data_IF_325188533061
#
_entry.id   IF_325188533061
#
_cell.length_a   1.000
_cell.length_b   1.000
_cell.length_c   1.000
_cell.angle_alpha   90.00
_cell.angle_beta   90.00
_cell.angle_gamma   90.00
#
_symmetry.space_group_name_H-M   'P 1'
#
loop_
_entity.id
_entity.type
_entity.pdbx_description
1 polymer ?
#
# COMPACT_ATOMS: atom_id res chain seq x y z
N UNK A 1 1.33 24.29 -12.88
CA UNK A 1 0.40 22.87 -13.55
C UNK A 1 1.54 21.95 -13.63
N UNK A 2 2.25 21.09 -12.64
CA UNK A 2 2.53 19.68 -12.54
C UNK A 2 1.30 18.93 -13.51
N UNK A 3 2.07 18.78 -14.80
CA UNK A 3 0.99 17.80 -15.96
C UNK A 3 1.45 16.45 -15.71
N UNK A 4 -0.08 15.42 -15.17
CA UNK A 4 0.53 14.46 -15.04
C UNK A 4 0.57 13.48 -16.13
N UNK A 5 2.02 13.02 -15.97
CA UNK A 5 2.77 12.42 -16.71
C UNK A 5 2.39 10.80 -16.41
N UNK A 6 1.17 10.36 -15.82
CA UNK A 6 0.64 9.09 -15.94
C UNK A 6 -0.16 8.66 -17.09
N UNK A 7 0.08 9.14 -18.06
CA UNK A 7 0.12 8.24 -19.71
C UNK A 7 0.25 7.61 -20.19
N UNK A 8 0.12 6.12 -20.66
CA UNK A 8 0.49 5.49 -21.77
C UNK A 8 1.99 4.41 -20.97
N UNK A 9 1.50 3.58 -20.46
CA UNK A 9 1.86 2.00 -20.47
C UNK A 9 1.66 1.64 -19.14
N UNK A 10 0.06 0.71 -18.99
CA UNK A 10 0.28 0.00 -17.96
C UNK A 10 0.61 0.16 -16.20
N UNK A 11 -0.03 0.89 -15.72
CA UNK A 11 -0.18 1.44 -14.17
C UNK A 11 1.52 1.27 -13.87
N UNK A 12 2.02 2.13 -14.50
CA UNK A 12 3.67 2.85 -13.86
C UNK A 12 3.28 3.99 -13.13
N UNK A 13 3.21 3.27 -11.81
CA UNK A 13 4.40 4.48 -11.03
C UNK A 13 4.32 5.98 -10.72
N UNK A 14 3.34 6.35 -9.94
CA UNK A 14 3.25 7.78 -9.30
C UNK A 14 4.56 8.23 -8.99
N UNK A 15 4.85 9.56 -9.08
CA UNK A 15 6.42 9.81 -7.51
C UNK A 15 5.54 9.53 -6.11
N UNK A 16 4.05 9.42 -6.22
CA UNK A 16 3.78 9.08 -4.83
C UNK A 16 3.88 7.60 -3.75
N UNK A 17 3.41 7.09 -5.39
CA UNK A 17 3.88 5.67 -4.72
C UNK A 17 5.13 5.39 -4.31
N UNK A 18 6.34 5.71 -5.12
CA UNK A 18 7.83 6.14 -4.82
C UNK A 18 8.48 6.43 -3.40
N UNK A 19 7.33 7.59 -3.10
CA UNK A 19 7.56 8.59 -2.00
C UNK A 19 7.27 7.18 -0.50
N UNK A 20 5.26 6.30 -0.59
CA UNK A 20 5.43 5.62 0.27
C UNK A 20 5.83 4.38 0.20
N UNK A 21 6.59 3.94 -0.70
CA UNK A 21 7.29 2.67 -0.32
C UNK A 21 8.86 3.50 0.04
N UNK A 22 8.84 4.13 -0.28
CA UNK A 22 10.59 4.56 0.38
C UNK A 22 10.55 4.96 2.15
N UNK A 23 9.23 5.45 2.42
CA UNK A 23 8.42 5.94 4.13
C UNK A 23 8.46 4.84 4.52
N UNK A 24 7.92 3.59 3.71
CA UNK A 24 7.95 2.07 4.28
C UNK A 24 9.47 1.53 4.73
N UNK A 25 10.28 1.62 3.52
CA UNK A 25 11.65 1.34 3.86
C UNK A 25 12.19 1.90 5.00
N UNK A 26 12.55 3.13 4.97
CA UNK A 26 12.60 4.01 6.13
C UNK A 26 12.16 3.62 7.92
N UNK A 27 10.95 3.23 7.26
CA UNK A 27 9.90 2.81 8.80
C UNK A 27 10.76 1.30 9.04
N UNK A 28 11.02 0.35 8.50
CA UNK A 28 11.62 -1.07 8.34
C UNK A 28 13.24 -0.96 8.97
N UNK A 29 13.75 0.14 8.70
CA UNK A 29 15.56 -0.21 8.63
C UNK A 29 15.90 0.68 9.73
N UNK A 30 14.71 2.15 10.12
CA UNK A 30 15.67 3.27 11.52
C UNK A 30 14.70 2.40 12.17
N UNK A 31 15.48 2.63 13.33
CA UNK A 31 15.03 2.55 14.57
C UNK A 31 14.24 3.37 15.26
N UNK A 32 13.32 3.24 16.41
CA UNK A 32 12.51 4.29 16.92
C UNK A 32 11.77 4.67 16.17
N UNK A 33 11.36 4.77 15.27
CA UNK A 33 10.62 4.88 13.87
C UNK A 33 8.96 4.85 13.80
N UNK A 34 7.99 5.71 12.98
CA UNK A 34 6.68 5.05 13.30
C UNK A 34 6.05 5.56 12.08
N UNK A 35 5.48 5.04 11.03
CA UNK A 35 4.39 5.03 10.12
C UNK A 35 3.00 5.10 10.44
N UNK A 36 2.37 6.26 9.69
CA UNK A 36 0.45 6.14 9.63
C UNK A 36 0.58 6.18 8.10
N UNK A 37 -0.78 5.41 7.90
CA UNK A 37 -1.07 5.01 6.48
C UNK A 37 -2.51 6.16 6.60
N UNK A 38 -2.27 6.98 5.93
CA UNK A 38 -3.43 8.10 5.68
C UNK A 38 -4.42 7.72 3.99
N UNK A 39 -3.83 6.71 3.56
CA UNK A 39 -4.76 6.50 2.20
C UNK A 39 -6.03 6.89 2.23
N UNK A 40 -7.00 6.39 3.15
CA UNK A 40 -8.18 6.22 3.48
C UNK A 40 -8.91 7.89 3.71
N UNK A 41 -8.33 8.61 4.29
CA UNK A 41 -8.66 9.92 4.56
C UNK A 41 -8.31 10.94 3.65
N UNK A 42 -7.58 10.42 2.64
CA UNK A 42 -7.25 11.60 1.65
C UNK A 42 -8.71 12.39 0.68
N UNK A 43 -8.54 13.12 0.00
CA UNK A 43 -9.34 14.00 -0.77
C UNK A 43 -8.84 13.54 -2.69
N UNK A 44 -9.59 13.33 -3.20
CA UNK A 44 -8.93 13.26 -4.68
C UNK A 44 -8.40 14.74 -5.42
N UNK A 45 -9.03 15.44 -4.84
CA UNK A 45 -9.10 16.88 -5.70
C UNK A 45 -8.32 17.61 -5.01
N UNK A 46 -8.43 17.76 -3.17
CA UNK A 46 -7.50 18.48 -2.40
C UNK A 46 -6.31 17.65 -1.64
N UNK A 47 -5.57 18.39 -1.87
CA UNK A 47 -3.92 18.06 -0.85
C UNK A 47 -4.38 18.57 0.29
N UNK A 48 -5.35 19.22 1.23
CA UNK A 48 -5.84 19.71 2.31
C UNK A 48 -6.84 18.79 2.68
N UNK A 49 -7.16 17.33 3.04
CA UNK A 49 -8.01 16.77 3.67
C UNK A 49 -8.84 17.40 5.13
N UNK A 50 -9.63 17.40 4.65
CA UNK A 50 -10.31 17.88 6.05
C UNK A 50 -10.21 17.38 7.49
N UNK A 51 -10.58 16.02 7.46
CA UNK A 51 -10.65 14.75 8.42
C UNK A 51 -9.06 14.51 8.51
N UNK A 52 -8.89 15.23 9.53
CA UNK A 52 -7.24 15.30 10.15
C UNK A 52 -7.29 14.28 11.50
N UNK A 53 -8.34 14.20 12.28
CA UNK A 53 -8.43 13.39 13.87
C UNK A 53 -8.03 12.11 13.16
N UNK A 54 -8.53 11.20 12.90
CA UNK A 54 -8.27 9.72 12.15
C UNK A 54 -6.39 9.53 12.18
N UNK A 55 -5.73 11.06 11.70
CA UNK A 55 -4.07 11.02 11.44
C UNK A 55 -3.75 10.60 12.87
N UNK A 56 -4.48 11.78 13.24
CA UNK A 56 -3.70 12.03 14.94
C UNK A 56 -3.56 10.90 15.93
N UNK A 57 -5.01 10.34 16.00
CA UNK A 57 -5.15 9.16 17.02
C UNK A 57 -4.25 8.13 16.18
N UNK A 58 -4.00 7.72 14.89
CA UNK A 58 -2.98 6.86 15.27
C UNK A 58 -1.67 7.45 15.16
N UNK A 59 -1.44 8.66 14.97
CA UNK A 59 -0.01 8.91 15.58
C UNK A 59 0.26 8.74 17.04
N UNK A 60 -1.21 9.41 18.13
CA UNK A 60 -1.43 8.87 19.09
C UNK A 60 -0.57 7.25 19.73
N UNK A 61 -1.58 6.45 18.59
CA UNK A 61 -1.40 5.22 19.36
C UNK A 61 -0.01 4.84 18.68
N UNK A 62 1.03 5.38 18.21
CA UNK A 62 2.66 5.40 17.78
C UNK A 62 2.92 5.40 18.89
N UNK A 63 2.78 6.81 19.62
CA UNK A 63 3.17 7.24 20.69
C UNK A 63 3.25 6.44 22.13
N UNK A 64 2.05 5.94 22.34
CA UNK A 64 1.80 5.04 23.22
C UNK A 64 2.44 3.96 23.14
N UNK A 65 3.06 3.94 21.98
CA UNK A 65 3.10 2.04 21.83
C UNK A 65 4.76 2.03 22.06
N UNK A 66 5.33 3.21 21.17
CA UNK A 66 7.09 3.28 20.92
C UNK A 66 7.70 4.12 22.32
N UNK A 67 6.95 5.25 22.90
CA UNK A 67 7.42 6.12 24.00
C UNK A 67 6.72 5.12 25.64
N UNK A 68 5.85 4.87 25.46
CA UNK A 68 4.78 5.04 26.81
C UNK A 68 5.03 3.60 27.22
N UNK A 69 5.14 2.61 25.74
CA UNK A 69 5.28 0.73 25.93
C UNK A 69 4.04 0.53 26.07
N UNK A 70 3.09 0.88 26.13
CA UNK A 70 1.57 0.76 25.95
C UNK A 70 1.56 -0.69 24.85
N UNK A 71 0.82 -1.36 24.97
CA UNK A 71 0.25 -2.65 24.18
C UNK A 71 -0.92 -2.52 23.76
N UNK A 72 -0.63 -1.23 22.73
CA UNK A 72 -2.12 -1.03 22.05
C UNK A 72 -1.13 -1.27 20.42
N UNK A 73 -2.71 -1.56 19.68
CA UNK A 73 -2.24 -1.17 18.52
C UNK A 73 -1.71 -0.11 17.68
N UNK A 74 -1.15 -0.01 16.25
CA UNK A 74 -0.76 1.40 16.40
C UNK A 74 -0.37 1.03 15.08
N UNK A 75 -0.26 0.02 14.11
CA UNK A 75 -0.02 -0.04 12.36
C UNK A 75 -1.32 -1.02 11.76
N UNK A 76 -1.76 -0.60 11.10
CA UNK A 76 -2.44 -1.22 10.09
C UNK A 76 -1.63 -2.62 9.64
N UNK A 77 -2.17 -3.47 8.77
CA UNK A 77 -1.67 -4.45 7.76
C UNK A 77 -0.68 -4.19 6.91
N UNK A 78 1.00 -4.93 7.22
CA UNK A 78 2.12 -4.41 6.63
C UNK A 78 2.39 -5.89 5.70
N UNK A 79 3.02 -5.69 4.28
CA UNK A 79 3.15 -6.73 3.24
C UNK A 79 4.33 -7.90 4.15
N UNK A 80 4.39 -8.90 4.41
CA UNK A 80 5.30 -10.08 4.65
C UNK A 80 5.80 -10.51 3.78
N UNK A 81 4.92 -11.38 3.00
CA UNK A 81 5.04 -12.37 1.89
C UNK A 81 4.32 -12.49 1.15
N UNK A 82 4.64 -13.29 0.23
CA UNK A 82 3.40 -13.69 -1.51
C UNK A 82 4.16 -15.04 -1.67
N UNK A 83 3.42 -16.00 -2.01
CA UNK A 83 3.50 -17.13 -2.36
C UNK A 83 2.56 -17.65 -3.29
N UNK A 84 3.05 -18.05 -4.67
CA UNK A 84 1.98 -18.44 -5.72
C UNK A 84 1.64 -19.89 -5.37
N UNK A 85 0.00 -19.70 -5.47
CA UNK A 85 -0.61 -20.99 -5.41
C UNK A 85 -1.59 -21.34 -6.64
N UNK A 86 -1.34 -22.41 -7.63
CA UNK A 86 -2.03 -22.42 -9.16
C UNK A 86 -1.99 -21.22 -9.57
N UNK A 87 -2.82 -20.85 -10.07
CA UNK A 87 -3.46 -18.95 -10.78
C UNK A 87 -3.29 -18.03 -9.55
N UNK A 88 -3.38 -18.00 -8.40
CA UNK A 88 -3.35 -17.01 -7.37
C UNK A 88 -2.37 -16.58 -6.59
N UNK A 89 -2.27 -15.14 -5.96
CA UNK A 89 -1.25 -15.11 -5.09
C UNK A 89 -1.79 -14.51 -4.05
N UNK A 90 -0.98 -15.91 -2.55
CA UNK A 90 -1.18 -15.90 -1.43
C UNK A 90 -0.52 -15.00 -0.77
N UNK A 91 -0.78 -13.99 0.09
CA UNK A 91 -0.64 -12.71 0.64
C UNK A 91 -0.43 -12.67 2.22
N UNK A 92 0.68 -12.88 3.07
CA UNK A 92 0.11 -12.76 4.08
C UNK A 92 1.17 -11.21 4.96
N UNK A 93 0.11 -10.77 5.69
CA UNK A 93 0.67 -9.58 6.31
C UNK A 93 0.85 -9.89 8.21
N UNK A 94 2.36 -8.29 8.33
CA UNK A 94 2.06 -8.17 9.81
C UNK A 94 1.46 -7.56 10.27
N UNK A 95 1.12 -7.28 11.58
CA UNK A 95 -0.06 -6.29 12.36
C UNK A 95 -1.56 -6.85 11.96
N UNK A 96 -1.15 -8.04 12.01
CA UNK A 96 -3.15 -7.99 11.35
C UNK A 96 -3.85 -8.24 12.90
N UNK A 97 -2.77 -8.52 13.92
CA UNK A 97 -3.79 -8.40 15.27
C UNK A 97 -5.02 -9.31 15.38
N UNK A 98 -6.67 -8.82 15.37
CA UNK A 98 -7.54 -9.35 15.31
C UNK A 98 -7.99 -9.90 14.10
N UNK A 99 -7.41 -9.86 13.07
CA UNK A 99 -7.79 -9.85 12.11
C UNK A 99 -7.90 -8.80 10.82
N UNK A 100 -7.83 -9.71 9.39
CA UNK A 100 -7.93 -8.61 8.01
C UNK A 100 -9.75 -8.31 8.20
N UNK A 101 -10.01 -7.19 7.54
CA UNK A 101 -11.00 -7.13 6.93
C UNK A 101 -11.47 -6.13 6.00
N UNK A 102 -12.33 -5.75 4.66
CA UNK A 102 -12.28 -4.97 3.94
C UNK A 102 -13.45 -3.86 4.77
N UNK A 103 -13.04 -2.27 3.54
CA UNK A 103 -14.46 -1.99 4.21
C UNK A 103 -15.09 -1.99 2.83
N UNK A 104 -16.24 -2.69 3.02
CA UNK A 104 -17.26 -2.28 1.75
C UNK A 104 -17.69 -4.00 2.03
N UNK A 105 -17.89 -4.20 0.75
CA UNK A 105 -18.88 -5.48 0.20
C UNK A 105 -17.15 -6.47 -0.10
N UNK A 106 -16.49 -5.75 -1.03
CA UNK A 106 -15.41 -6.66 -2.18
C UNK A 106 -13.93 -5.42 -1.76
N UNK A 107 -12.85 -6.63 -1.48
CA UNK A 107 -11.97 -5.67 -1.57
C UNK A 107 -10.86 -5.29 -2.71
N UNK A 108 -10.93 -4.20 -2.88
CA UNK A 108 -10.13 -2.99 -3.32
C UNK A 108 -8.91 -2.88 -3.62
N UNK A 109 -8.20 -2.46 -5.06
CA UNK A 109 -6.74 -1.41 -4.69
C UNK A 109 -5.94 -2.32 -5.07
N UNK A 110 -5.90 -3.71 -5.76
CA UNK A 110 -5.28 -4.64 -6.01
C UNK A 110 -4.97 -4.63 -7.69
N UNK A 111 -3.46 -5.04 -8.05
CA UNK A 111 -3.31 -5.30 -9.06
C UNK A 111 -1.71 -6.05 -9.40
N UNK A 112 -2.34 -6.77 -10.44
CA UNK A 112 -1.24 -8.18 -10.71
C UNK A 112 -0.84 -8.35 -12.18
N UNK A 113 -0.10 -8.77 -12.13
CA UNK A 113 0.90 -9.44 -13.88
C UNK A 113 1.76 -10.37 -13.58
N UNK A 114 1.39 -10.81 -15.45
CA UNK A 114 2.44 -12.16 -15.37
C UNK A 114 3.38 -11.91 -16.20
N UNK A 115 4.36 -12.54 -16.27
CA UNK A 115 5.90 -12.56 -17.34
C UNK A 115 5.89 -11.39 -18.29
N UNK A 116 4.22 -10.81 -18.86
CA UNK A 116 4.62 -9.58 -19.53
C UNK A 116 4.97 -8.24 -18.74
N UNK A 117 4.87 -8.56 -17.55
CA UNK A 117 5.23 -7.17 -16.67
C UNK A 117 4.20 -6.15 -16.65
N UNK A 118 3.11 -6.54 -17.49
CA UNK A 118 2.04 -5.78 -17.70
C UNK A 118 1.06 -5.83 -16.41
N UNK A 119 0.83 -4.77 -15.77
CA UNK A 119 -0.45 -4.77 -14.66
C UNK A 119 -1.85 -4.45 -15.09
N UNK A 120 -2.32 -5.82 -14.66
CA UNK A 120 -3.91 -5.58 -14.47
C UNK A 120 -4.62 -5.47 -13.20
N UNK A 121 -5.89 -4.96 -12.98
CA UNK A 121 -6.42 -4.97 -12.27
C UNK A 121 -7.01 -6.50 -11.69
N UNK A 122 -6.83 -6.60 -10.06
CA UNK A 122 -6.89 -7.98 -9.73
C UNK A 122 -8.73 -8.11 -9.01
N UNK A 123 -8.86 -9.00 -8.73
CA UNK A 123 -9.65 -9.30 -7.54
C UNK A 123 -9.22 -9.94 -6.55
N UNK A 124 -9.51 -9.69 -5.17
CA UNK A 124 -9.09 -10.47 -3.74
C UNK A 124 -10.19 -10.27 -2.98
N UNK A 125 -9.92 -11.82 -2.28
CA UNK A 125 -10.51 -12.13 -0.81
C UNK A 125 -9.75 -12.48 0.23
N UNK A 126 -10.18 -12.08 1.49
CA UNK A 126 -9.75 -12.67 2.50
C UNK A 126 -10.06 -14.02 3.07
N UNK A 127 -9.01 -14.83 2.96
CA UNK A 127 -9.09 -16.33 3.90
C UNK A 127 -8.43 -16.58 4.04
N UNK A 128 -8.58 -16.86 5.30
CA UNK A 128 -7.48 -17.96 6.50
C UNK A 128 -6.73 -16.53 7.36
N UNK A 129 -7.31 -15.27 7.35
CA UNK A 129 -6.05 -14.38 7.47
C UNK A 129 -5.11 -14.18 7.09
N UNK A 130 -5.49 -14.43 5.56
CA UNK A 130 -4.55 -14.28 4.50
C UNK A 130 -5.16 -13.27 3.63
N UNK A 131 -4.96 -12.49 2.00
CA UNK A 131 -5.38 -12.15 1.06
C UNK A 131 -4.83 -12.97 0.02
N UNK A 132 -5.80 -12.97 -0.97
CA UNK A 132 -5.67 -14.19 -2.21
C UNK A 132 -6.45 -13.36 -3.45
N UNK A 133 -5.09 -12.95 -4.22
CA UNK A 133 -5.40 -11.61 -4.98
C UNK A 133 -5.23 -12.73 -6.74
N UNK A 134 -6.19 -12.82 -7.36
CA UNK A 134 -6.21 -13.05 -8.71
C UNK A 134 -6.09 -12.42 -9.93
N UNK A 135 -6.65 -12.74 -11.69
CA UNK A 135 -6.79 -12.28 -12.38
C UNK A 135 -7.59 -13.01 -13.29
N UNK A 136 -8.42 -12.98 -13.77
CA UNK A 136 -8.95 -13.94 -15.09
C UNK A 136 -8.29 -13.96 -16.16
N UNK A 137 -7.60 -12.93 -16.85
CA UNK A 137 -6.37 -12.23 -17.67
C UNK A 137 -4.90 -12.74 -17.46
N UNK A 138 -4.64 -13.22 -16.60
CA UNK A 138 -3.31 -13.76 -15.54
C UNK A 138 -3.26 -15.06 -14.94
N UNK A 139 -2.82 -16.17 -16.30
CA UNK A 139 -2.70 -17.49 -15.81
C UNK A 139 -1.88 -17.64 -14.61
N UNK A 140 -0.52 -16.65 -14.79
CA UNK A 140 0.75 -16.95 -13.96
C UNK A 140 1.31 -16.41 -13.43
N UNK A 141 0.80 -15.76 -12.46
CA UNK A 141 0.87 -14.53 -11.56
C UNK A 141 2.69 -14.18 -11.30
N UNK A 142 3.08 -13.06 -11.33
CA UNK A 142 4.59 -13.22 -10.88
C UNK A 142 4.81 -12.19 -9.58
N UNK A 143 4.04 -10.69 -9.87
CA UNK A 143 3.87 -9.90 -8.68
C UNK A 143 2.69 -9.15 -8.85
N UNK A 144 2.28 -8.57 -7.51
CA UNK A 144 1.22 -7.95 -6.62
C UNK A 144 1.31 -6.42 -6.60
N UNK A 145 0.53 -5.15 -6.70
CA UNK A 145 0.81 -4.03 -6.46
C UNK A 145 -0.77 -4.06 -5.03
N UNK A 146 -0.82 -3.31 -4.27
CA UNK A 146 -2.14 -3.07 -3.36
C UNK A 146 -1.67 -1.16 -3.62
N UNK A 147 -2.79 -0.51 -3.22
CA UNK A 147 -2.91 1.50 -3.46
C UNK A 147 -1.68 1.79 -4.31
N UNK A 148 -1.26 1.12 -5.15
CA UNK A 148 -0.25 1.37 -6.12
C UNK A 148 -0.85 2.44 -7.13
N UNK A 149 -1.21 3.64 -7.21
CA UNK A 149 -1.78 4.88 -7.73
C UNK A 149 -1.79 6.43 -7.08
N UNK A 150 -1.49 7.38 -7.83
CA UNK A 150 -1.57 8.15 -7.20
C UNK A 150 -3.49 8.73 -6.40
N UNK A 151 -4.40 8.01 -6.64
CA UNK A 151 -5.89 8.36 -5.90
C UNK A 151 -6.10 6.01 -6.12
N UNK A 152 -6.52 6.10 -4.67
CA UNK A 152 -6.62 4.52 -4.63
C UNK A 152 -8.16 4.37 -3.96
N UNK A 153 -8.74 3.46 -4.33
CA UNK A 153 -10.00 2.85 -3.39
C UNK A 153 -9.39 1.60 -2.64
N UNK A 154 -8.25 1.85 -2.29
CA UNK A 154 -8.45 0.57 -1.65
C UNK A 154 -8.51 0.62 0.21
N UNK A 155 -8.74 -0.43 0.49
CA UNK A 155 -9.81 -0.59 1.29
C UNK A 155 -10.09 -1.80 2.46
N UNK A 156 -8.25 -2.41 2.25
CA UNK A 156 -7.98 -3.47 3.27
C UNK A 156 -7.79 -2.62 4.30
N UNK A 157 -8.07 -3.44 5.46
CA UNK A 157 -7.45 -3.06 7.22
C UNK A 157 -7.48 -4.13 7.93
N UNK A 158 -7.25 -4.04 9.31
CA UNK A 158 -7.20 -5.20 10.23
C UNK A 158 -8.49 -4.32 10.95
N UNK A 159 -9.05 -5.41 11.95
CA UNK A 159 -10.17 -5.28 12.67
C UNK A 159 -10.24 -3.68 13.63
N UNK A 160 -9.13 -3.78 13.90
CA UNK A 160 -8.72 -2.28 14.64
C UNK A 160 -8.86 -0.72 13.98
N UNK A 161 -9.31 -1.13 12.64
CA UNK A 161 -9.52 0.14 11.71
C UNK A 161 -8.46 0.59 11.18
N UNK A 162 -7.27 0.14 11.28
CA UNK A 162 -5.81 0.88 10.63
C UNK A 162 -5.79 -0.04 9.03
N UNK A 163 -5.49 1.27 8.35
CA UNK A 163 -5.32 0.84 6.33
C UNK A 163 -4.04 0.01 6.63
N UNK A 164 -4.17 -0.85 5.65
CA UNK A 164 -3.04 -1.52 4.91
C UNK A 164 -2.51 -0.26 4.38
N UNK A 165 -0.91 -0.81 4.57
CA UNK A 165 0.22 -0.23 3.74
C UNK A 165 0.40 -0.06 2.51
N UNK A 166 0.25 0.64 1.45
CA UNK A 166 0.50 0.40 -0.06
C UNK A 166 1.73 -0.22 -0.15
N UNK A 167 1.83 -1.13 -0.90
CA UNK A 167 3.13 -2.27 -1.02
C UNK A 167 3.30 -2.82 -2.80
N UNK A 168 4.00 -3.03 -3.20
CA UNK A 168 4.59 -3.91 -3.86
C UNK A 168 5.63 -4.91 -3.69
N UNK A 169 4.89 -6.42 -4.48
CA UNK A 169 5.93 -7.22 -4.44
C UNK A 169 7.20 -7.81 -4.91
N UNK A 170 7.58 -7.08 -6.42
CA UNK A 170 8.08 -6.95 -7.33
C UNK A 170 9.26 -5.97 -6.61
N UNK A 171 10.46 -6.26 -7.61
CA UNK A 171 11.79 -5.28 -7.83
C UNK A 171 11.67 -4.92 -8.92
N UNK A 172 11.44 -4.58 -9.93
CA UNK A 172 11.06 -4.18 -11.20
C UNK A 172 11.92 -2.79 -11.00
N UNK A 173 12.85 -2.38 -12.12
CA UNK A 173 13.42 -1.48 -12.37
C UNK A 173 12.29 -0.02 -12.68
N UNK A 174 12.68 1.07 -12.18
CA UNK A 174 10.94 2.01 -12.24
C UNK A 174 11.85 3.31 -13.28
N UNK A 175 10.83 3.36 -14.15
CA UNK A 175 10.73 4.08 -15.31
C UNK A 175 11.61 5.64 -14.41
N UNK A 176 11.82 5.67 -13.30
CA UNK A 176 12.47 7.40 -12.65
C UNK A 176 14.04 7.21 -12.14
N UNK A 177 14.36 5.50 -12.00
CA UNK A 177 15.50 5.31 -11.29
C UNK A 177 16.35 5.89 -12.57
N UNK A 178 17.59 6.62 -11.76
CA UNK A 178 18.53 7.36 -12.07
C UNK A 178 17.82 8.87 -13.20
N UNK A 179 17.03 9.36 -12.70
CA UNK A 179 16.64 10.64 -13.42
C UNK A 179 17.15 11.26 -12.13
N UNK A 180 18.15 12.03 -12.15
CA UNK A 180 18.29 13.29 -11.76
C UNK A 180 17.56 14.81 -12.06
N UNK A 181 16.51 15.53 -11.08
CA UNK A 181 16.08 16.78 -11.52
C UNK A 181 16.52 17.39 -10.40
N UNK A 182 17.72 18.23 -11.42
CA UNK A 182 18.27 19.30 -10.64
C UNK A 182 17.73 20.16 -10.27
N UNK A 183 17.91 19.88 -8.63
CA UNK A 183 17.22 21.60 -7.99
C UNK A 183 17.30 22.99 -8.26
N UNK A 184 16.72 23.34 -9.18
CA UNK A 184 17.05 24.81 -9.64
C UNK A 184 16.68 25.58 -7.80
N UNK A 185 17.88 25.88 -6.83
CA UNK A 185 17.62 26.65 -5.80
C UNK A 185 17.43 28.25 -6.25
N UNK A 186 16.64 28.84 -6.24
CA UNK A 186 15.89 30.12 -6.26
C UNK A 186 16.80 31.00 -4.67
#
# INVERSE_FOLDING_TARGET
GIRDFCLSRGSEMCIRDRLRDAQLFTWKTVKNTAMVVSIDKGEKNDVHPIYKKPIGERLASCALHLQYDKKVPYSGPVYKSMQIKDNKAEISFDFVYSGLTALGEELKGFSICGADYNFVSARAEIRDGKVFVWSDVVERPIAVRYGWSNWTEANLFNKEGFPATPFRTDNFSLMTEGIYYPMKIR
#
